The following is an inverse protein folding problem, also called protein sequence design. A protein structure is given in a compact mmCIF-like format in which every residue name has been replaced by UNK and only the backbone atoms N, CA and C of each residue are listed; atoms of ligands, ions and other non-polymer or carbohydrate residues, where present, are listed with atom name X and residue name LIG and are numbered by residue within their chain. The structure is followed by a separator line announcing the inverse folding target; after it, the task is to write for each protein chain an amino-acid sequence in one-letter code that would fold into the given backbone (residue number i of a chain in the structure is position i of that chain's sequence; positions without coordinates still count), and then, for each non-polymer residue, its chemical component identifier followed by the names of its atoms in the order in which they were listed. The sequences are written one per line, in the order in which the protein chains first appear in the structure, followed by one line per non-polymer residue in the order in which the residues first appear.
data_IF_745282751359
#
_entry.id   IF_745282751359
#
_cell.length_a   1.000
_cell.length_b   1.000
_cell.length_c   1.000
_cell.angle_alpha   90.00
_cell.angle_beta   90.00
_cell.angle_gamma   90.00
#
_symmetry.space_group_name_H-M   'P 1'
#
loop_
_entity.id
_entity.type
_entity.pdbx_description
1 polymer ?
#
# COMPACT_ATOMS: atom_id res chain seq x y z
N UNK A 1 -0.47 11.05 -8.86
CA UNK A 1 -1.84 11.60 -8.36
C UNK A 1 -2.88 10.73 -8.44
N UNK A 2 -2.84 9.75 -8.20
CA UNK A 2 -3.78 9.09 -7.74
C UNK A 2 -3.48 8.68 -6.47
N UNK A 3 -2.50 8.06 -6.05
CA UNK A 3 -2.08 8.11 -4.40
C UNK A 3 -2.58 9.09 -3.51
N UNK A 4 -1.82 10.41 -4.19
CA UNK A 4 -2.39 11.37 -3.77
C UNK A 4 -3.49 12.30 -3.32
N UNK A 5 -4.12 12.31 -4.53
CA UNK A 5 -5.42 12.44 -4.16
C UNK A 5 -6.58 11.13 -3.48
N UNK A 6 -6.03 9.98 -3.74
CA UNK A 6 -6.57 9.09 -2.15
C UNK A 6 -6.78 10.03 -0.68
N UNK A 7 -5.26 10.39 -0.75
CA UNK A 7 -4.83 11.53 0.49
C UNK A 7 -5.35 12.26 0.95
N UNK A 8 -5.40 13.41 -0.22
CA UNK A 8 -6.10 14.57 -0.05
C UNK A 8 -7.77 14.02 -0.46
N UNK A 9 -8.49 14.39 0.70
CA UNK A 9 -10.09 13.80 0.60
C UNK A 9 -10.63 15.03 -0.11
N UNK A 10 -10.23 15.86 -1.47
CA UNK A 10 -10.83 16.50 -2.07
C UNK A 10 -12.03 15.23 -2.56
N UNK A 11 -13.27 15.40 -2.77
CA UNK A 11 -14.42 14.87 -3.26
C UNK A 11 -14.11 14.66 -4.90
N UNK A 12 -14.20 15.80 -5.40
CA UNK A 12 -14.50 16.31 -6.55
C UNK A 12 -13.05 15.74 -7.55
N UNK A 13 -11.78 15.22 -7.01
CA UNK A 13 -10.99 14.93 -7.72
C UNK A 13 -11.04 13.25 -7.59
N UNK A 14 -11.50 12.89 -6.21
CA UNK A 14 -11.79 11.21 -6.30
C UNK A 14 -12.97 10.70 -7.32
N UNK A 15 -13.90 11.70 -7.24
CA UNK A 15 -14.78 11.49 -8.28
C UNK A 15 -14.40 11.17 -9.86
N UNK A 16 -13.43 12.33 -10.16
CA UNK A 16 -12.82 12.64 -11.85
C UNK A 16 -11.88 11.27 -11.81
N UNK A 17 -11.50 10.64 -10.92
CA UNK A 17 -10.11 9.54 -10.63
C UNK A 17 -11.44 8.06 -10.20
N UNK A 18 -12.51 8.18 -10.27
CA UNK A 18 -13.74 6.45 -10.01
C UNK A 18 -13.27 5.44 -10.91
N UNK A 19 -13.67 5.92 -12.08
CA UNK A 19 -13.31 5.29 -12.93
C UNK A 19 -12.12 4.46 -13.18
N UNK A 20 -10.98 5.14 -12.93
CA UNK A 20 -9.80 4.88 -13.09
C UNK A 20 -9.53 3.71 -11.49
N UNK A 21 -10.02 4.20 -10.53
CA UNK A 21 -9.73 3.54 -9.00
C UNK A 21 -10.76 1.60 -9.66
N UNK A 22 -11.98 2.17 -9.90
CA UNK A 22 -12.63 0.67 -10.49
C UNK A 22 -12.57 -0.33 -11.63
N UNK A 23 -11.63 0.64 -12.70
CA UNK A 23 -10.73 -0.65 -13.63
C UNK A 23 -9.52 -0.87 -13.04
N UNK A 24 -8.78 -0.20 -12.31
CA UNK A 24 -7.63 -0.64 -11.79
C UNK A 24 -7.87 -1.52 -10.49
N UNK A 25 -9.05 -1.25 -9.60
CA UNK A 25 -9.51 -2.60 -8.84
C UNK A 25 -9.75 -3.99 -9.68
N UNK A 26 -10.53 -3.78 -10.29
CA UNK A 26 -10.85 -4.81 -11.54
C UNK A 26 -9.61 -5.53 -12.32
N UNK A 27 -8.89 -5.00 -12.67
CA UNK A 27 -7.83 -5.45 -13.04
C UNK A 27 -6.64 -6.52 -11.81
N UNK A 28 -6.77 -5.67 -10.66
CA UNK A 28 -6.25 -6.38 -9.61
C UNK A 28 -6.84 -7.54 -8.91
N UNK A 29 -7.96 -7.54 -9.35
CA UNK A 29 -8.78 -8.66 -9.13
C UNK A 29 -8.35 -9.90 -9.91
N UNK A 30 -8.43 -9.13 -11.42
CA UNK A 30 -8.28 -10.32 -12.15
C UNK A 30 -6.88 -11.37 -12.12
N UNK A 31 -5.83 -10.32 -11.91
CA UNK A 31 -4.78 -10.82 -11.57
C UNK A 31 -4.44 -11.74 -10.36
N UNK A 32 -5.50 -11.31 -9.29
CA UNK A 32 -4.99 -11.89 -7.97
C UNK A 32 -5.51 -13.02 -8.39
N UNK A 33 -6.58 -13.42 -9.00
CA UNK A 33 -7.10 -15.07 -9.38
C UNK A 33 -6.03 -15.55 -10.45
N UNK A 34 -5.08 -15.27 -11.14
CA UNK A 34 -4.38 -15.72 -11.89
C UNK A 34 -3.26 -16.03 -11.23
N UNK A 35 -2.83 -15.48 -10.15
CA UNK A 35 -1.65 -15.89 -9.53
C UNK A 35 -2.19 -16.14 -8.40
N UNK A 36 -3.29 -16.44 -7.39
CA UNK A 36 -3.50 -17.17 -6.38
C UNK A 36 -3.68 -18.54 -6.79
N UNK A 37 -4.36 -19.21 -7.93
CA UNK A 37 -4.12 -20.59 -8.43
C UNK A 37 -2.51 -21.52 -8.33
N UNK A 38 -1.72 -20.14 -8.61
CA UNK A 38 -0.33 -20.59 -8.82
C UNK A 38 0.65 -20.33 -7.34
N UNK A 39 0.02 -19.09 -6.57
CA UNK A 39 0.85 -19.07 -5.25
C UNK A 39 0.36 -18.91 -4.17
N UNK A 40 0.30 -20.55 -3.32
CA UNK A 40 -0.46 -20.36 -2.25
C UNK A 40 0.03 -20.36 -0.92
N UNK A 41 1.62 -20.11 -1.04
CA UNK A 41 2.51 -19.80 -0.07
C UNK A 41 2.78 -18.41 0.42
N UNK A 42 3.05 -18.21 1.73
CA UNK A 42 3.12 -17.32 2.38
C UNK A 42 5.08 -16.51 1.76
N UNK A 43 5.03 -14.81 1.36
CA UNK A 43 5.69 -14.62 0.81
C UNK A 43 6.03 -13.04 1.54
N UNK A 44 7.42 -12.87 1.49
CA UNK A 44 7.93 -11.49 2.44
C UNK A 44 7.51 -10.83 1.05
N UNK A 45 7.23 -9.28 1.27
CA UNK A 45 7.44 -8.39 0.64
C UNK A 45 7.65 -6.82 1.43
N UNK A 46 8.62 -5.99 0.63
CA UNK A 46 9.45 -4.96 0.87
C UNK A 46 8.54 -3.51 0.33
N UNK A 47 8.21 -2.61 0.99
CA UNK A 47 7.77 -1.24 0.78
C UNK A 47 8.95 -0.45 1.55
N UNK A 48 9.19 0.36 0.48
CA UNK A 48 10.31 1.81 0.68
C UNK A 48 9.19 2.94 1.18
N UNK A 49 9.45 3.68 1.94
CA UNK A 49 9.04 5.16 2.09
C UNK A 49 9.75 6.28 3.30
N UNK A 50 10.01 7.39 2.97
CA UNK A 50 10.28 8.08 3.70
C UNK A 50 8.72 8.90 4.64
N UNK A 51 8.49 8.71 6.05
CA UNK A 51 7.91 9.62 6.59
C UNK A 51 8.15 10.65 7.78
N UNK A 52 7.07 11.79 7.81
CA UNK A 52 7.85 12.66 8.97
C UNK A 52 8.19 12.31 10.08
N UNK A 53 8.76 12.52 11.18
CA UNK A 53 9.38 11.78 12.22
C UNK A 53 7.82 11.85 13.12
N UNK A 54 6.85 12.63 13.36
CA UNK A 54 5.97 12.65 14.14
C UNK A 54 4.89 11.09 13.56
N UNK A 55 5.15 11.09 12.17
CA UNK A 55 4.35 9.35 11.81
C UNK A 55 4.90 8.35 11.97
N UNK A 56 6.44 8.62 12.17
CA UNK A 56 6.65 7.49 12.46
C UNK A 56 6.70 7.44 13.93
N UNK A 57 6.78 8.19 15.47
CA UNK A 57 6.78 7.89 16.06
C UNK A 57 4.98 7.03 16.19
N UNK A 58 3.90 7.94 15.33
CA UNK A 58 2.94 7.42 16.21
C UNK A 58 2.50 5.69 15.78
N UNK A 59 3.44 5.51 14.94
CA UNK A 59 3.35 3.73 14.36
C UNK A 59 4.29 3.23 15.30
N UNK A 60 5.12 3.96 16.14
CA UNK A 60 6.03 2.89 17.03
C UNK A 60 5.43 2.95 18.82
N UNK A 61 4.97 4.14 18.72
CA UNK A 61 3.53 4.06 19.83
C UNK A 61 2.39 3.16 19.85
N UNK A 62 2.14 2.78 18.57
CA UNK A 62 0.85 1.81 18.07
C UNK A 62 1.47 0.25 17.68
N UNK A 63 2.73 0.39 18.08
CA UNK A 63 2.98 -1.30 17.88
C UNK A 63 1.99 -2.54 18.71
N UNK A 64 1.76 -3.30 17.47
CA UNK A 64 1.01 -4.24 18.11
C UNK A 64 -0.39 -4.03 17.61
N UNK A 65 -0.70 -2.62 17.07
CA UNK A 65 -2.11 -2.24 16.39
C UNK A 65 -2.26 -2.76 14.84
N UNK A 66 -3.41 -2.46 13.75
CA UNK A 66 -3.37 -2.88 12.90
C UNK A 66 -3.33 -1.40 12.33
N UNK A 67 -2.75 -1.49 11.03
CA UNK A 67 -2.43 -0.66 10.27
C UNK A 67 -2.86 -0.61 8.96
N UNK A 68 -3.88 0.42 9.03
CA UNK A 68 -4.63 1.10 7.55
C UNK A 68 -3.88 1.57 6.44
N UNK A 69 -4.05 1.38 5.48
CA UNK A 69 -3.22 2.65 4.46
C UNK A 69 -4.48 2.66 3.31
N UNK A 70 -4.71 4.24 3.39
CA UNK A 70 -6.25 4.92 2.39
C UNK A 70 -5.73 4.49 0.93
N UNK A 71 -4.67 3.80 0.45
CA UNK A 71 -3.72 4.04 -0.90
C UNK A 71 -3.58 2.42 -1.51
N UNK A 72 -3.28 2.06 -2.60
CA UNK A 72 -3.06 1.62 -3.10
C UNK A 72 -1.70 1.65 -2.85
N UNK A 73 -1.02 0.13 -2.32
CA UNK A 73 0.30 0.06 -1.98
C UNK A 73 1.41 -0.77 -3.09
N UNK A 74 2.52 -0.32 -3.49
CA UNK A 74 3.38 -0.72 -4.56
C UNK A 74 4.62 -1.11 -3.34
N UNK A 75 5.00 -2.41 -3.57
CA UNK A 75 5.54 -3.57 -3.08
C UNK A 75 6.50 -4.30 -3.96
N UNK A 76 7.46 -4.76 -3.19
CA UNK A 76 8.24 -5.89 -4.10
C UNK A 76 9.18 -6.70 -3.36
N UNK A 77 9.01 -7.99 -3.93
CA UNK A 77 10.00 -8.84 -3.34
C UNK A 77 11.61 -8.66 -3.02
N UNK A 78 11.85 -8.03 -3.96
CA UNK A 78 13.42 -7.51 -3.75
C UNK A 78 13.78 -6.13 -2.89
N UNK A 79 14.23 -6.33 -1.57
CA UNK A 79 14.55 -5.38 -0.53
C UNK A 79 15.52 -4.35 -1.22
N UNK A 80 16.16 -4.49 -2.12
CA UNK A 80 17.10 -3.23 -2.95
C UNK A 80 16.18 -2.52 -3.70
N UNK A 81 14.78 -2.63 -4.58
CA UNK A 81 13.96 -1.99 -4.91
C UNK A 81 13.30 -1.33 -3.96
N UNK A 82 13.18 -1.80 -2.48
CA UNK A 82 12.27 -1.11 -1.64
C UNK A 82 13.14 0.32 -1.06
N UNK A 83 14.78 -0.16 -0.70
CA UNK A 83 15.44 0.44 -0.23
C UNK A 83 15.85 2.15 -1.42
N UNK A 84 15.77 1.81 -2.45
CA UNK A 84 16.00 2.37 -3.78
C UNK A 84 14.69 3.55 -3.67
N UNK A 85 13.37 3.47 -3.59
CA UNK A 85 12.18 4.37 -2.81
C UNK A 85 12.47 5.32 -1.93
N UNK A 86 13.45 4.77 -0.56
CA UNK A 86 13.52 5.22 0.55
C UNK A 86 14.75 6.27 0.14
N UNK A 87 15.68 5.75 -0.20
CA UNK A 87 17.17 6.69 -0.96
C UNK A 87 16.11 8.00 -1.47
N UNK A 88 15.35 8.07 -2.91
CA UNK A 88 14.94 8.99 -3.05
C UNK A 88 14.10 10.45 -2.89
N UNK A 89 13.41 9.51 -1.38
CA UNK A 89 12.48 10.18 -0.32
C UNK A 89 13.13 10.96 0.50
N UNK A 90 14.59 10.30 1.08
CA UNK A 90 15.12 11.30 1.90
C UNK A 90 16.05 12.51 1.13
N UNK A 91 16.57 12.12 -0.22
CA UNK A 91 17.39 13.14 -1.14
C UNK A 91 16.41 14.15 -1.32
N UNK A 92 15.07 14.03 -1.33
CA UNK A 92 13.76 15.10 -1.66
C UNK A 92 13.95 15.83 -0.50
N UNK A 93 13.57 15.35 1.07
CA UNK A 93 12.96 15.69 2.14
C UNK A 93 13.89 15.28 2.90
N UNK A 94 14.90 16.11 3.33
CA UNK A 94 15.98 15.73 4.70
C UNK A 94 14.94 15.33 5.79
N UNK A 95 14.15 16.18 6.31
CA UNK A 95 13.35 16.18 7.15
C UNK A 95 12.58 14.88 7.76
N UNK A 96 12.21 13.97 6.54
CA UNK A 96 11.74 12.64 7.14
C UNK A 96 12.74 11.29 6.94
N UNK A 97 12.12 10.75 7.66
CA UNK A 97 12.87 9.07 8.10
C UNK A 97 12.56 7.98 6.90
N UNK A 98 13.53 7.60 6.90
CA UNK A 98 13.55 6.54 5.72
C UNK A 98 13.04 4.98 6.47
N UNK A 99 11.84 4.41 6.05
CA UNK A 99 11.11 3.77 6.71
C UNK A 99 11.52 2.00 5.42
N UNK A 100 11.40 0.72 6.00
CA UNK A 100 11.40 0.04 5.10
C UNK A 100 10.26 -1.37 5.83
N UNK A 101 9.09 -1.16 5.98
CA UNK A 101 8.11 -1.95 6.14
C UNK A 101 7.77 -3.73 4.97
N UNK A 102 8.53 -4.47 6.07
CA UNK A 102 9.04 -5.80 5.98
C UNK A 102 6.95 -6.78 5.74
N UNK A 103 5.95 -6.73 5.24
CA UNK A 103 5.32 -7.49 5.28
C UNK A 103 4.93 -9.31 4.45
N UNK A 104 4.68 -9.54 5.76
CA UNK A 104 4.50 -11.37 4.77
C UNK A 104 2.93 -11.83 4.68
N UNK A 105 2.91 -11.65 2.99
CA UNK A 105 1.36 -12.09 2.41
C UNK A 105 1.31 -13.65 2.85
N UNK A 106 -0.10 -13.65 3.44
CA UNK A 106 -0.59 -14.71 3.20
C UNK A 106 -2.08 -14.99 2.76
N UNK A 107 -2.03 -15.80 1.17
CA UNK A 107 -2.69 -15.58 0.43
C UNK A 107 -4.32 -16.18 1.08
N UNK A 108 -4.31 -17.09 2.56
CA UNK A 108 -5.16 -17.70 2.63
C UNK A 108 -6.17 -17.44 3.56
N UNK A 109 -5.14 -16.55 4.55
CA UNK A 109 -6.03 -15.66 5.42
C UNK A 109 -7.10 -14.54 4.76
N UNK A 110 -6.13 -14.05 3.31
CA UNK A 110 -7.65 -13.12 2.85
C UNK A 110 -8.61 -13.57 2.41
N UNK A 111 -9.13 -14.63 2.23
CA UNK A 111 -10.02 -15.40 1.30
C UNK A 111 -11.12 -14.97 2.47
N UNK A 112 -11.53 -14.86 4.39
CA UNK A 112 -12.07 -14.62 4.82
C UNK A 112 -12.54 -13.12 5.14
N UNK A 113 -11.83 -11.80 4.47
CA UNK A 113 -11.92 -10.91 4.67
C UNK A 113 -12.89 -10.72 3.56
N UNK A 114 -14.38 -10.20 3.67
CA UNK A 114 -15.42 -9.85 2.48
C UNK A 114 -15.17 -8.28 2.67
N UNK A 115 -14.61 -7.31 3.00
CA UNK A 115 -14.72 -6.27 2.74
C UNK A 115 -14.21 -5.48 1.82
N UNK A 116 -15.17 -4.59 0.84
CA UNK A 116 -14.91 -4.36 -0.31
C UNK A 116 -14.13 -3.01 0.12
N UNK A 117 -12.61 -3.23 -0.90
CA UNK A 117 -11.53 -1.96 -0.87
C UNK A 117 -12.51 -0.47 -1.28
N UNK A 118 -13.67 -0.33 -1.53
CA UNK A 118 -14.38 0.76 -1.98
C UNK A 118 -15.83 -0.11 -1.70
N UNK A 119 -16.78 0.68 -1.02
CA UNK A 119 -18.28 1.16 -1.54
C UNK A 119 -18.53 1.83 -2.74
N UNK A 120 -18.90 1.31 -3.14
CA UNK A 120 -19.23 2.23 -4.55
C UNK A 120 -20.84 1.38 -4.89
N UNK A 121 -21.60 2.32 -4.10
CA UNK A 121 -23.14 2.37 -4.76
C UNK A 121 -23.63 3.06 -6.17
#
# INVERSE_FOLDING_TARGET
MLNRSLWSLGMEATMKLVFFVRAMYRQLQQLYKEQSDANQRKFVVYRGQGLPQQHFMNLYDTKGSVLSFKSFLSTSREKNIAMAFVERTICINSDSLGVIFIMTIDPNATLASSTPFVLMD
#
